data_IF_298424413219
#
_entry.id   IF_298424413219
#
_cell.length_a   1.000
_cell.length_b   1.000
_cell.length_c   1.000
_cell.angle_alpha   90.00
_cell.angle_beta   90.00
_cell.angle_gamma   90.00
#
_symmetry.space_group_name_H-M   'P 1'
#
loop_
_entity.id
_entity.type
_entity.pdbx_description
1 polymer ?
#
# COMPACT_ATOMS: atom_id res chain seq x y z
N UNK A 1 35.72 6.54 -4.87
CA UNK A 1 34.63 5.72 -4.61
C UNK A 1 33.11 7.56 -4.39
N UNK A 2 32.17 7.03 -5.42
CA UNK A 2 31.27 8.31 -5.36
C UNK A 2 29.80 7.72 -4.12
N UNK A 3 29.50 8.31 -3.34
CA UNK A 3 28.82 7.81 -2.46
C UNK A 3 27.76 7.84 -3.03
N UNK A 4 27.33 9.69 -3.61
CA UNK A 4 25.71 9.29 -4.20
C UNK A 4 25.68 8.44 -5.58
N UNK A 5 26.62 8.41 -6.29
CA UNK A 5 26.53 7.14 -7.18
C UNK A 5 26.03 5.80 -7.07
N UNK A 6 26.11 5.24 -5.32
CA UNK A 6 26.18 3.81 -4.86
C UNK A 6 24.54 4.06 -4.55
N UNK A 7 24.32 5.48 -4.01
CA UNK A 7 22.88 5.55 -3.98
C UNK A 7 21.69 5.75 -4.95
N UNK A 8 22.17 5.90 -6.03
CA UNK A 8 21.73 6.04 -7.42
C UNK A 8 21.71 4.80 -8.31
N UNK A 9 22.68 4.08 -7.86
CA UNK A 9 22.39 3.06 -8.45
C UNK A 9 21.59 2.01 -7.60
N UNK A 10 21.80 2.40 -6.34
CA UNK A 10 20.58 1.58 -5.45
C UNK A 10 19.09 1.64 -6.02
N UNK A 11 18.80 2.93 -5.87
CA UNK A 11 17.78 3.56 -6.09
C UNK A 11 17.04 3.02 -7.54
N UNK A 12 17.87 3.25 -8.68
CA UNK A 12 17.74 2.30 -9.67
C UNK A 12 17.59 0.89 -9.79
N UNK A 13 18.11 0.20 -8.84
CA UNK A 13 18.05 -1.30 -8.67
C UNK A 13 16.32 -1.39 -8.22
N UNK A 14 16.40 -0.65 -7.15
CA UNK A 14 14.67 -1.14 -6.41
C UNK A 14 13.82 -0.74 -7.19
N UNK A 15 13.76 0.43 -8.33
CA UNK A 15 12.35 0.94 -9.03
C UNK A 15 12.50 -0.39 -10.07
N UNK A 16 13.25 -0.94 -10.77
CA UNK A 16 13.54 -2.28 -11.68
C UNK A 16 12.87 -3.28 -10.82
N UNK A 17 13.25 -3.28 -9.81
CA UNK A 17 12.36 -4.59 -9.03
C UNK A 17 11.30 -4.72 -8.74
N UNK A 18 10.86 -3.46 -8.41
CA UNK A 18 9.49 -2.74 -8.14
C UNK A 18 8.46 -3.14 -9.71
N UNK A 19 9.33 -2.26 -10.38
CA UNK A 19 8.30 -2.87 -11.75
C UNK A 19 7.88 -3.87 -12.50
N UNK A 20 9.11 -4.74 -12.24
CA UNK A 20 8.95 -5.98 -12.07
C UNK A 20 7.73 -7.42 -11.29
N UNK A 21 8.06 -6.41 -9.91
CA UNK A 21 7.12 -7.28 -9.19
C UNK A 21 5.61 -6.86 -9.43
N UNK A 22 5.27 -5.50 -9.56
CA UNK A 22 4.21 -5.54 -10.14
C UNK A 22 3.38 -5.81 -11.32
N UNK A 23 4.53 -6.27 -11.89
CA UNK A 23 4.33 -6.97 -13.24
C UNK A 23 3.47 -8.28 -12.94
N UNK A 24 3.63 -8.76 -11.82
CA UNK A 24 3.45 -10.04 -11.43
C UNK A 24 1.58 -10.37 -11.61
N UNK A 25 0.96 -11.27 -11.34
CA UNK A 25 -0.58 -11.38 -10.98
C UNK A 25 -0.84 -11.47 -9.87
N UNK A 26 -1.97 -10.07 -9.53
CA UNK A 26 -2.06 -10.09 -7.52
C UNK A 26 -1.10 -9.48 -7.25
N UNK A 27 -0.11 -9.11 -7.78
CA UNK A 27 0.80 -8.06 -7.02
C UNK A 27 -0.02 -6.85 -5.75
N UNK A 28 -0.70 -6.04 -5.83
CA UNK A 28 -1.32 -5.54 -5.52
C UNK A 28 -2.25 -6.35 -4.22
N UNK A 29 -3.16 -7.21 -4.78
CA UNK A 29 -3.68 -7.66 -3.41
C UNK A 29 -2.89 -8.47 -2.61
N UNK A 30 -1.64 -9.13 -3.06
CA UNK A 30 -0.70 -9.54 -1.97
C UNK A 30 0.00 -8.65 -1.41
N UNK A 31 0.15 -7.08 -1.97
CA UNK A 31 0.96 -6.28 -1.70
C UNK A 31 -0.24 -5.54 -0.16
N UNK A 32 -1.65 -5.49 -0.18
CA UNK A 32 -2.35 -4.90 0.60
C UNK A 32 -2.64 -6.13 1.83
N UNK A 33 -2.39 -7.34 1.53
CA UNK A 33 -2.93 -8.32 2.49
C UNK A 33 -1.94 -8.59 3.47
N UNK A 34 -0.44 -8.26 3.01
CA UNK A 34 0.68 -8.04 3.44
C UNK A 34 1.22 -6.94 4.48
N UNK A 35 0.60 -5.59 3.77
CA UNK A 35 1.09 -4.30 4.77
C UNK A 35 -0.17 -3.70 5.41
N UNK A 36 -1.17 -3.84 4.84
CA UNK A 36 -2.74 -3.77 5.39
C UNK A 36 -2.84 -3.96 6.77
N UNK A 37 -2.48 -4.79 7.52
CA UNK A 37 -3.10 -4.53 9.18
C UNK A 37 -1.72 -3.87 10.04
N UNK A 38 -0.58 -4.21 9.25
CA UNK A 38 0.33 -2.83 10.46
C UNK A 38 0.11 -1.63 9.65
N UNK A 39 -0.38 -1.34 8.72
CA UNK A 39 -0.80 0.20 8.04
C UNK A 39 -1.77 0.88 8.92
N UNK A 40 -3.15 -0.17 9.19
CA UNK A 40 -4.61 0.35 9.76
C UNK A 40 -3.92 0.27 11.10
N UNK A 41 -2.85 -0.42 11.56
CA UNK A 41 -2.23 -0.28 13.25
C UNK A 41 -1.99 1.05 13.44
N UNK A 42 -0.94 1.85 12.84
CA UNK A 42 -0.35 2.93 12.22
C UNK A 42 -1.06 3.89 12.29
N UNK A 43 -1.91 4.20 11.64
CA UNK A 43 -2.61 5.27 11.59
C UNK A 43 -3.55 5.82 13.01
N UNK A 44 -3.45 7.22 12.96
CA UNK A 44 -3.51 7.51 14.32
C UNK A 44 -5.28 7.29 13.83
N UNK A 45 -5.57 7.48 15.73
CA UNK A 45 -7.19 7.12 15.82
C UNK A 45 -8.06 8.00 14.89
N UNK A 46 -8.66 8.32 14.83
CA UNK A 46 -9.89 9.06 13.58
C UNK A 46 -10.56 9.90 14.02
N UNK A 47 -11.10 11.60 14.28
CA UNK A 47 -11.69 12.03 14.78
C UNK A 47 -12.88 11.41 14.79
N UNK A 48 -13.46 11.98 16.34
CA UNK A 48 -14.61 11.60 16.87
C UNK A 48 -15.86 12.36 15.62
N UNK A 49 -17.07 11.12 15.34
CA UNK A 49 -17.49 11.76 13.90
C UNK A 49 -17.15 11.92 12.75
N UNK A 50 -16.07 11.27 12.25
CA UNK A 50 -15.21 11.03 10.45
C UNK A 50 -16.46 9.86 10.23
N UNK A 51 -16.71 8.77 10.98
CA UNK A 51 -17.85 7.58 10.65
C UNK A 51 -19.16 7.55 11.15
N UNK A 52 -20.08 7.52 9.68
CA UNK A 52 -20.91 7.12 10.36
C UNK A 52 -21.78 6.37 11.16
N UNK A 53 -23.17 6.78 11.80
CA UNK A 53 -23.77 5.52 12.97
C UNK A 53 -23.64 4.18 11.91
N UNK A 54 -23.18 2.86 12.63
CA UNK A 54 -23.47 1.83 11.46
C UNK A 54 -22.55 1.86 10.79
N UNK A 55 -20.86 2.50 10.59
CA UNK A 55 -19.86 2.42 10.20
C UNK A 55 -19.31 1.01 10.64
N UNK A 56 -19.26 -0.17 9.74
CA UNK A 56 -18.34 -1.31 9.82
C UNK A 56 -16.77 -0.94 9.54
N UNK A 57 -15.62 -1.31 10.00
CA UNK A 57 -14.86 -0.54 9.87
C UNK A 57 -13.95 -2.22 9.18
N UNK A 58 -14.42 -3.21 8.75
CA UNK A 58 -13.87 -4.34 7.96
C UNK A 58 -14.42 -4.44 6.62
N UNK A 59 -16.13 -3.54 6.77
CA UNK A 59 -16.51 -3.46 4.86
C UNK A 59 -15.68 -2.58 4.03
N UNK A 60 -14.82 -1.69 4.63
CA UNK A 60 -13.65 -1.47 3.40
C UNK A 60 -14.71 -0.02 2.73
N UNK A 61 -14.04 0.59 1.58
CA UNK A 61 -14.43 1.67 0.92
C UNK A 61 -15.31 1.09 -0.30
N UNK A 62 -15.86 1.44 -0.77
CA UNK A 62 -16.31 1.32 -2.44
C UNK A 62 -14.93 1.66 -3.01
N UNK A 63 -14.47 0.58 -4.22
CA UNK A 63 -13.09 0.95 -4.60
C UNK A 63 -13.77 0.79 -5.90
N UNK A 64 -13.51 1.89 -6.89
CA UNK A 64 -13.77 2.21 -8.41
C UNK A 64 -13.04 0.36 -9.20
N UNK A 65 -14.19 -0.07 -9.51
CA UNK A 65 -14.19 -1.60 -10.13
C UNK A 65 -14.40 -2.65 -9.17
N UNK A 66 -15.20 -2.43 -8.55
CA UNK A 66 -14.97 -3.98 -6.98
C UNK A 66 -16.24 -4.50 -8.10
N UNK A 67 -17.50 -3.62 -8.81
CA UNK A 67 -18.61 -4.27 -9.38
C UNK A 67 -18.57 -4.61 -10.94
N UNK A 68 -17.27 -5.12 -11.54
CA UNK A 68 -17.20 -5.78 -12.33
C UNK A 68 -16.43 -7.42 -12.76
#
# INVERSE_FOLDING_TARGET
>A
MCPDCEDFARTVVLLGQLALYAGTSDADGTFVDAVGVSLAASLPEPPPGIFPPGYDPEDGPDYPGELD
#
